data_IF_374383011811
#
_entry.id   IF_374383011811
#
_cell.length_a   1.000
_cell.length_b   1.000
_cell.length_c   1.000
_cell.angle_alpha   90.00
_cell.angle_beta   90.00
_cell.angle_gamma   90.00
#
_symmetry.space_group_name_H-M   'P 1'
#
loop_
_entity.id
_entity.type
_entity.pdbx_description
1 polymer ?
#
# COMPACT_ATOMS: atom_id res chain seq x y z
N UNK A 1 -25.90 -2.74 15.56
CA UNK A 1 -24.55 -3.23 15.89
C UNK A 1 -24.04 -1.34 15.83
N UNK A 2 -22.88 -0.72 16.95
CA UNK A 2 -22.59 0.41 17.03
C UNK A 2 -21.56 0.12 15.34
N UNK A 3 -21.15 1.64 15.22
CA UNK A 3 -19.74 1.82 14.15
C UNK A 3 -18.53 1.30 15.15
N UNK A 4 -17.39 0.51 14.26
CA UNK A 4 -16.38 0.54 14.67
C UNK A 4 -15.15 1.50 14.91
N UNK A 5 -14.07 1.17 16.01
CA UNK A 5 -13.45 2.31 16.35
C UNK A 5 -12.17 3.04 15.14
N UNK A 6 -12.00 3.93 14.84
CA UNK A 6 -11.45 4.81 14.06
C UNK A 6 -9.98 5.16 14.85
N UNK A 7 -9.76 4.73 15.92
CA UNK A 7 -8.13 4.99 16.30
C UNK A 7 -7.16 4.20 15.20
N UNK A 8 -6.08 5.12 15.21
CA UNK A 8 -5.42 4.23 14.20
C UNK A 8 -4.71 3.23 14.68
N UNK A 9 -4.26 2.13 13.60
CA UNK A 9 -3.93 0.91 14.12
C UNK A 9 -2.34 0.70 14.26
N UNK A 10 -1.58 1.67 13.72
CA UNK A 10 -0.31 1.83 14.64
C UNK A 10 0.54 3.60 15.08
N UNK A 11 1.11 3.65 15.71
CA UNK A 11 1.88 4.93 15.58
C UNK A 11 2.15 6.05 14.92
N UNK A 12 2.50 5.42 13.64
CA UNK A 12 1.90 6.05 12.16
C UNK A 12 1.64 5.33 11.23
N UNK A 13 1.15 5.51 10.13
CA UNK A 13 0.95 5.00 9.35
C UNK A 13 1.00 6.05 8.00
N UNK A 14 1.59 5.31 6.71
CA UNK A 14 1.88 6.38 5.48
C UNK A 14 1.47 5.78 4.43
N UNK A 15 0.64 5.72 3.48
CA UNK A 15 -0.15 5.71 2.46
C UNK A 15 1.01 6.41 1.11
N UNK A 16 1.26 5.59 0.23
CA UNK A 16 1.97 5.88 -1.06
C UNK A 16 1.04 5.46 -2.28
N UNK A 17 0.58 6.02 -3.41
CA UNK A 17 0.50 5.48 -4.54
C UNK A 17 1.73 4.93 -5.31
N UNK A 18 1.14 3.45 -5.83
CA UNK A 18 2.07 3.07 -7.02
C UNK A 18 1.54 3.41 -8.02
N UNK A 19 2.34 3.93 -8.91
CA UNK A 19 2.36 4.46 -10.03
C UNK A 19 2.69 3.89 -11.46
N UNK A 20 1.92 3.31 -12.48
CA UNK A 20 2.41 2.71 -13.52
C UNK A 20 3.30 1.88 -13.48
N UNK A 21 4.95 1.64 -13.71
CA UNK A 21 5.74 0.52 -13.62
C UNK A 21 6.25 0.21 -11.98
N UNK A 22 6.11 1.21 -11.28
CA UNK A 22 6.57 1.30 -9.67
C UNK A 22 5.75 0.03 -9.45
N UNK A 23 4.75 -0.98 -10.19
CA UNK A 23 3.83 -1.94 -9.71
C UNK A 23 4.83 -2.90 -9.77
N UNK A 24 6.06 -3.13 -10.77
CA UNK A 24 6.63 -3.96 -10.44
C UNK A 24 7.52 -4.27 -9.64
N UNK A 25 8.09 -3.53 -8.70
CA UNK A 25 8.70 -3.46 -7.40
C UNK A 25 8.45 -4.47 -6.51
N UNK A 26 7.28 -4.81 -6.23
CA UNK A 26 6.12 -5.38 -5.55
C UNK A 26 6.95 -6.06 -5.03
N UNK A 27 8.40 -7.08 -5.50
CA UNK A 27 8.33 -8.29 -4.27
C UNK A 27 9.47 -7.38 -3.26
N UNK A 28 10.20 -6.17 -3.89
CA UNK A 28 11.16 -5.51 -2.91
C UNK A 28 10.12 -4.31 -1.81
N UNK A 29 8.72 -4.34 -2.69
CA UNK A 29 7.85 -3.71 -1.36
C UNK A 29 7.74 -4.45 -0.36
N UNK A 30 7.35 -5.32 -0.91
CA UNK A 30 6.73 -7.05 0.23
C UNK A 30 8.03 -7.40 0.97
N UNK A 31 9.22 -7.01 0.79
CA UNK A 31 10.28 -7.42 1.34
C UNK A 31 10.38 -6.64 3.19
N UNK A 32 10.04 -5.46 3.41
CA UNK A 32 9.41 -5.15 4.29
C UNK A 32 8.39 -5.06 4.76
N UNK A 33 8.57 -6.29 6.48
CA UNK A 33 7.26 -6.47 6.54
C UNK A 33 6.23 -5.27 7.39
N UNK A 34 6.24 -3.92 7.42
CA UNK A 34 5.97 -3.25 7.94
C UNK A 34 4.82 -2.43 6.74
N UNK A 35 5.21 -3.33 5.43
CA UNK A 35 4.53 -2.76 4.37
C UNK A 35 3.32 -3.42 3.70
N UNK A 36 1.90 -3.24 3.66
CA UNK A 36 0.84 -3.57 3.53
C UNK A 36 0.68 -3.37 1.85
N UNK A 37 0.82 -3.76 0.91
CA UNK A 37 0.98 -3.51 -0.69
C UNK A 37 -0.48 -4.26 -1.16
N UNK A 38 -1.08 -3.51 -1.83
CA UNK A 38 -2.48 -3.53 -2.56
C UNK A 38 -2.80 -3.03 -3.86
N UNK A 39 -2.68 -4.41 -4.80
CA UNK A 39 -2.49 -3.74 -6.21
C UNK A 39 -3.98 -4.48 -6.85
N UNK A 40 -4.45 -3.31 -7.59
CA UNK A 40 -5.56 -3.48 -8.15
C UNK A 40 -6.14 -4.15 -9.18
N UNK A 41 -4.83 -5.20 -9.87
CA UNK A 41 -4.78 -6.30 -10.61
C UNK A 41 -5.30 -6.08 -12.03
N UNK A 42 -4.79 -5.23 -12.68
CA UNK A 42 -4.55 -4.22 -13.94
C UNK A 42 -3.97 -5.15 -14.68
N UNK A 43 -4.30 -5.42 -15.82
CA UNK A 43 -3.36 -6.39 -17.14
C UNK A 43 -2.21 -5.59 -17.40
N UNK A 44 -2.17 -4.21 -17.08
CA UNK A 44 -0.91 -3.44 -17.76
C UNK A 44 -0.54 -2.39 -16.89
N UNK A 45 0.97 -2.11 -16.79
CA UNK A 45 1.04 -0.82 -16.26
C UNK A 45 1.51 0.12 -17.39
N UNK A 46 0.82 1.31 -17.18
CA UNK A 46 1.15 2.69 -17.64
C UNK A 46 1.18 3.67 -17.34
N UNK A 47 2.20 4.59 -17.93
CA UNK A 47 2.90 6.04 -17.79
C UNK A 47 1.61 7.18 -16.56
N UNK A 48 1.76 7.06 -15.13
CA UNK A 48 0.75 7.85 -14.70
C UNK A 48 -0.22 6.82 -14.05
N UNK A 49 -0.59 6.07 -14.57
CA UNK A 49 -1.82 4.79 -13.68
C UNK A 49 -1.64 4.55 -12.67
N UNK A 50 -2.35 4.68 -12.15
CA UNK A 50 -1.95 4.22 -10.66
C UNK A 50 -2.65 2.83 -10.56
N UNK A 51 -2.23 1.60 -9.97
CA UNK A 51 -1.82 0.50 -10.11
C UNK A 51 -2.35 -0.18 -8.95
N UNK A 52 -2.41 1.11 -7.59
CA UNK A 52 -2.13 0.44 -5.95
C UNK A 52 -1.74 1.03 -4.97
N UNK A 53 -1.52 0.57 -4.11
CA UNK A 53 -0.91 1.40 -3.37
C UNK A 53 0.18 0.01 -1.81
N UNK A 54 1.09 1.25 -1.25
CA UNK A 54 1.70 0.59 -0.32
C UNK A 54 0.78 1.50 1.13
N UNK A 55 0.86 0.68 2.40
CA UNK A 55 0.01 1.40 3.65
C UNK A 55 1.50 0.79 4.68
N UNK A 56 2.48 1.49 4.77
CA UNK A 56 3.56 1.71 5.87
C UNK A 56 3.30 1.58 7.19
N UNK A 57 3.58 0.66 8.17
CA UNK A 57 3.24 0.92 9.15
C UNK A 57 4.43 1.54 10.32
N UNK A 58 4.18 2.07 11.17
CA UNK A 58 5.33 2.36 12.09
C UNK A 58 5.28 1.67 13.22
N UNK A 59 5.83 0.50 13.26
CA UNK A 59 5.96 -0.43 14.38
C UNK A 59 6.22 0.12 15.45
N UNK A 60 6.13 -0.02 16.58
CA UNK A 60 6.70 0.06 18.04
C UNK A 60 7.44 -0.79 18.65
#
# INVERSE_FOLDING_TARGET
>A
LPLGDTALAAQRVEMRNVIGDAAEDWPKILSDPANHLHLYGKAAARPGRKMGHVTRLTLC
#
